data_IF_976100158248
#
_entry.id   IF_976100158248
#
_cell.length_a   1.000
_cell.length_b   1.000
_cell.length_c   1.000
_cell.angle_alpha   90.00
_cell.angle_beta   90.00
_cell.angle_gamma   90.00
#
_symmetry.space_group_name_H-M   'P 1'
#
loop_
_entity.id
_entity.type
_entity.pdbx_description
1 polymer ?
#
# COMPACT_ATOMS: atom_id res chain seq x y z
N UNK A 1 -1.46 -38.03 -66.29
CA UNK A 1 -0.50 -37.19 -64.92
C UNK A 1 -1.27 -36.46 -64.61
N UNK A 2 -1.87 -36.66 -63.56
CA UNK A 2 -2.84 -35.35 -62.69
C UNK A 2 -1.95 -34.92 -61.51
N UNK A 3 -1.58 -33.36 -61.72
CA UNK A 3 -1.09 -32.85 -60.48
C UNK A 3 -1.95 -32.29 -59.64
N UNK A 4 -2.00 -32.73 -58.09
CA UNK A 4 -3.19 -32.35 -57.06
C UNK A 4 -2.08 -31.18 -56.68
N UNK A 5 -2.38 -30.25 -56.50
CA UNK A 5 -2.55 -28.51 -56.12
C UNK A 5 -2.98 -28.84 -54.52
N UNK A 6 -1.77 -28.97 -53.24
CA UNK A 6 -2.84 -28.88 -52.16
C UNK A 6 -2.45 -27.19 -51.93
N UNK A 7 -3.75 -26.65 -51.76
CA UNK A 7 -4.13 -25.36 -51.02
C UNK A 7 -3.94 -25.75 -49.29
N UNK A 8 -2.92 -25.21 -48.71
CA UNK A 8 -2.85 -24.82 -47.32
C UNK A 8 -3.23 -23.57 -47.05
N UNK A 9 -4.35 -23.55 -46.19
CA UNK A 9 -5.10 -22.67 -45.35
C UNK A 9 -4.64 -22.33 -44.34
N UNK A 10 -4.41 -21.19 -44.72
CA UNK A 10 -3.28 -21.02 -43.25
C UNK A 10 -4.43 -20.10 -42.57
N UNK A 11 -5.17 -20.27 -41.47
CA UNK A 11 -6.28 -20.37 -40.51
C UNK A 11 -5.05 -19.34 -39.02
N UNK A 12 -5.56 -18.14 -40.02
CA UNK A 12 -4.60 -16.70 -39.15
C UNK A 12 -5.49 -16.58 -37.58
N UNK A 13 -5.18 -17.42 -36.72
CA UNK A 13 -5.71 -16.90 -35.18
C UNK A 13 -5.96 -15.77 -34.88
N UNK A 14 -6.95 -14.66 -34.98
CA UNK A 14 -7.05 -12.99 -34.56
C UNK A 14 -6.20 -13.51 -32.86
N UNK A 15 -5.12 -12.74 -32.93
CA UNK A 15 -4.59 -12.57 -31.17
C UNK A 15 -5.06 -11.98 -30.29
N UNK A 16 -6.07 -12.35 -29.46
CA UNK A 16 -6.71 -11.15 -28.42
C UNK A 16 -6.52 -10.74 -27.66
N UNK A 17 -5.85 -9.18 -28.00
CA UNK A 17 -4.63 -8.14 -27.30
C UNK A 17 -5.53 -8.09 -26.05
N UNK A 18 -5.52 -9.04 -25.34
CA UNK A 18 -5.79 -8.40 -23.65
C UNK A 18 -5.36 -7.12 -23.87
N UNK A 19 -6.38 -6.26 -23.82
CA UNK A 19 -6.53 -4.67 -23.48
C UNK A 19 -6.53 -4.33 -21.61
N UNK A 20 -5.10 -4.38 -20.88
CA UNK A 20 -5.29 -4.16 -19.60
C UNK A 20 -6.44 -3.18 -19.44
N UNK A 21 -7.50 -3.47 -18.94
CA UNK A 21 -8.07 -1.76 -18.50
C UNK A 21 -7.70 -1.18 -17.66
N UNK A 22 -7.19 0.15 -18.25
CA UNK A 22 -6.21 1.36 -16.97
C UNK A 22 -6.99 0.93 -15.58
N UNK A 23 -6.04 1.44 -14.95
CA UNK A 23 -6.22 1.05 -13.77
C UNK A 23 -6.52 2.58 -12.82
N UNK A 24 -7.85 2.31 -11.99
CA UNK A 24 -8.35 3.79 -11.58
C UNK A 24 -7.43 3.89 -10.56
N UNK A 25 -6.70 5.16 -10.66
CA UNK A 25 -6.30 5.54 -9.34
C UNK A 25 -7.02 5.82 -8.27
N UNK A 26 -8.53 6.35 -8.58
CA UNK A 26 -9.21 6.89 -7.24
C UNK A 26 -9.55 5.72 -6.70
N UNK A 27 -10.22 4.52 -7.23
CA UNK A 27 -10.14 3.30 -6.55
C UNK A 27 -9.35 2.71 -5.32
N UNK A 28 -8.21 2.86 -6.18
CA UNK A 28 -6.44 2.84 -5.20
C UNK A 28 -6.63 3.95 -4.07
N UNK A 29 -6.69 5.05 -3.79
CA UNK A 29 -7.29 6.17 -2.92
C UNK A 29 -7.79 6.01 -2.03
N UNK A 30 -9.08 5.15 -2.49
CA UNK A 30 -10.34 4.93 -2.22
C UNK A 30 -9.74 4.15 -0.96
N UNK A 31 -9.64 3.01 -1.41
CA UNK A 31 -8.77 1.57 -0.62
C UNK A 31 -7.65 2.23 0.23
N UNK A 32 -6.90 3.35 0.17
CA UNK A 32 -5.90 3.64 0.76
C UNK A 32 -6.52 4.33 2.00
N UNK A 33 -7.74 5.27 1.84
CA UNK A 33 -8.35 5.77 2.50
C UNK A 33 -9.15 5.22 3.43
N UNK A 34 -9.31 3.98 3.35
CA UNK A 34 -10.06 3.45 4.30
C UNK A 34 -8.85 2.64 5.04
N UNK A 35 -7.96 2.61 4.91
CA UNK A 35 -7.29 1.92 5.94
C UNK A 35 -6.86 3.22 6.58
N UNK A 36 -6.30 4.10 6.83
CA UNK A 36 -5.93 5.63 7.16
C UNK A 36 -6.90 5.80 7.98
N UNK A 37 -8.61 5.71 7.68
CA UNK A 37 -9.63 6.08 8.75
C UNK A 37 -9.52 5.41 9.83
N UNK A 38 -9.30 3.73 9.22
CA UNK A 38 -9.06 2.30 10.32
C UNK A 38 -8.13 2.98 11.44
N UNK A 39 -7.00 3.47 11.23
CA UNK A 39 -5.81 3.97 12.02
C UNK A 39 -6.47 4.76 12.87
N UNK A 40 -7.38 5.77 12.30
CA UNK A 40 -7.88 7.06 12.85
C UNK A 40 -8.95 6.20 13.93
N UNK A 41 -9.49 5.37 13.81
CA UNK A 41 -11.16 4.59 14.07
C UNK A 41 -10.50 3.55 15.37
N UNK A 42 -8.90 3.09 15.29
CA UNK A 42 -8.89 1.73 15.69
C UNK A 42 -9.63 0.68 15.36
N UNK A 43 -10.19 0.28 13.64
CA UNK A 43 -10.52 -0.51 13.45
C UNK A 43 -9.30 -1.32 12.88
N UNK A 44 -8.84 -2.66 13.85
CA UNK A 44 -8.14 -3.40 13.55
C UNK A 44 -8.72 -4.32 12.79
N UNK A 45 -9.64 -4.66 12.52
CA UNK A 45 -10.12 -5.37 11.37
C UNK A 45 -9.93 -5.04 9.87
N UNK A 46 -10.13 -4.06 9.82
CA UNK A 46 -10.36 -2.81 8.64
C UNK A 46 -8.58 -2.83 8.37
N UNK A 47 -7.72 -2.45 9.03
CA UNK A 47 -6.08 -2.46 8.93
C UNK A 47 -5.52 -4.11 8.63
N UNK A 48 -5.90 -4.90 9.47
CA UNK A 48 -5.67 -6.36 9.17
C UNK A 48 -6.30 -6.91 7.69
N UNK A 49 -6.98 -6.75 7.05
CA UNK A 49 -7.80 -7.24 5.97
C UNK A 49 -6.70 -6.11 4.90
N UNK A 50 -6.76 -4.90 4.72
CA UNK A 50 -6.06 -4.07 3.75
C UNK A 50 -4.78 -3.94 3.78
N UNK A 51 -3.93 -4.67 5.14
CA UNK A 51 -2.67 -4.65 4.97
C UNK A 51 -1.84 -6.10 4.31
N UNK A 52 -1.04 -5.59 3.72
CA UNK A 52 -0.10 -6.69 2.69
C UNK A 52 0.35 -8.02 3.82
N UNK A 53 0.03 -8.72 2.95
CA UNK A 53 0.19 -10.31 3.88
C UNK A 53 1.00 -10.73 4.61
N UNK A 54 2.02 -10.64 3.59
CA UNK A 54 4.17 -10.60 4.37
C UNK A 54 4.08 -9.64 5.37
N UNK A 55 3.46 -8.31 5.76
CA UNK A 55 3.56 -7.87 6.90
C UNK A 55 2.87 -8.42 7.84
N UNK A 56 1.61 -8.71 7.90
CA UNK A 56 1.10 -9.32 8.76
C UNK A 56 1.82 -11.00 9.32
N UNK A 57 2.37 -11.36 8.55
CA UNK A 57 3.23 -12.69 8.56
C UNK A 57 4.46 -12.37 9.56
N UNK A 58 5.02 -11.42 8.93
CA UNK A 58 6.25 -10.38 10.14
C UNK A 58 6.01 -10.40 11.18
N UNK A 59 5.03 -10.16 11.50
CA UNK A 59 4.06 -9.52 12.76
C UNK A 59 3.86 -11.00 14.17
N UNK A 60 4.43 -12.04 13.50
CA UNK A 60 3.57 -13.39 13.68
C UNK A 60 2.57 -14.11 13.39
N UNK A 61 1.64 -13.35 12.27
CA UNK A 61 0.44 -13.93 11.49
C UNK A 61 -0.72 -13.15 12.41
N UNK A 62 -2.07 -13.56 12.20
CA UNK A 62 -2.91 -11.94 12.04
C UNK A 62 -3.26 -12.11 13.53
N UNK A 63 -3.84 -13.38 14.56
CA UNK A 63 -3.48 -12.64 15.52
C UNK A 63 -2.38 -11.73 16.34
N UNK A 64 -1.06 -12.17 16.52
CA UNK A 64 -0.17 -11.70 16.84
C UNK A 64 -0.24 -10.16 16.41
N UNK A 65 -0.66 -10.09 14.74
CA UNK A 65 -0.57 -8.92 14.22
C UNK A 65 -1.95 -7.98 14.99
N UNK A 66 -3.14 -8.43 15.39
CA UNK A 66 -4.19 -7.97 15.95
C UNK A 66 -3.84 -7.86 17.48
N UNK A 67 -3.10 -8.12 18.21
CA UNK A 67 -2.49 -7.76 19.67
C UNK A 67 -1.98 -7.01 19.56
N UNK A 68 -0.89 -6.89 19.23
CA UNK A 68 0.29 -5.51 18.70
C UNK A 68 -0.03 -4.27 17.87
N UNK A 69 -1.35 -4.67 17.05
CA UNK A 69 -2.13 -3.17 16.77
C UNK A 69 -2.57 -2.72 17.96
N UNK A 70 -3.57 -3.00 18.51
CA UNK A 70 -4.14 -2.70 19.53
C UNK A 70 -3.95 -2.64 21.23
N UNK A 71 -2.34 -3.53 20.99
CA UNK A 71 -1.50 -2.79 22.48
C UNK A 71 -0.94 -1.69 21.98
N UNK A 72 -0.62 -1.29 20.93
CA UNK A 72 0.12 0.39 20.38
C UNK A 72 -0.89 1.27 20.13
N UNK A 73 -2.27 1.04 19.92
CA UNK A 73 -3.22 2.13 19.86
C UNK A 73 -3.62 2.12 21.83
N UNK A 74 -3.71 1.56 22.36
CA UNK A 74 -3.93 1.49 23.99
C UNK A 74 -2.59 2.52 24.48
N UNK A 75 -1.18 2.62 23.40
CA UNK A 75 -0.11 2.81 24.77
C UNK A 75 -0.40 4.52 23.71
N UNK A 76 -1.02 4.70 22.69
CA UNK A 76 -0.82 6.28 22.14
C UNK A 76 -2.08 6.86 23.42
N UNK A 77 -3.33 5.91 23.46
CA UNK A 77 -4.42 6.26 24.24
C UNK A 77 -3.82 6.92 25.77
N UNK A 78 -2.94 5.78 26.22
CA UNK A 78 -2.54 6.38 27.52
C UNK A 78 -1.43 7.40 27.70
N UNK A 79 -0.74 7.64 26.19
CA UNK A 79 0.12 8.75 26.18
C UNK A 79 -0.38 9.92 26.05
N UNK A 80 -2.01 10.35 25.69
CA UNK A 80 -2.80 11.43 25.02
C UNK A 80 -2.66 11.79 23.90
N UNK A 81 -1.91 10.52 22.95
CA UNK A 81 -1.96 10.96 21.46
C UNK A 81 -2.96 10.05 21.04
N UNK A 82 -4.16 11.39 20.31
CA UNK A 82 -4.80 10.87 19.25
C UNK A 82 -4.89 11.38 18.01
N UNK A 83 -4.95 10.54 16.76
CA UNK A 83 -5.30 10.95 15.19
C UNK A 83 -6.22 11.75 15.23
N UNK A 84 -6.38 13.00 14.83
CA UNK A 84 -7.43 13.46 14.52
C UNK A 84 -7.10 13.58 12.71
N UNK A 85 -6.39 13.35 11.83
CA UNK A 85 -6.27 13.60 10.20
C UNK A 85 -5.85 12.18 10.11
N UNK A 86 -6.05 11.96 9.18
CA UNK A 86 -5.49 10.42 8.12
C UNK A 86 -5.85 10.67 6.63
N UNK A 87 -5.54 11.37 5.73
CA UNK A 87 -5.84 11.82 4.36
C UNK A 87 -4.89 10.93 3.56
N UNK A 88 -5.84 10.44 2.60
CA UNK A 88 -4.74 9.82 1.22
C UNK A 88 -4.80 10.93 0.18
N UNK A 89 -3.83 11.15 -0.73
CA UNK A 89 -3.55 12.02 -1.56
C UNK A 89 -3.80 10.66 -2.90
N UNK A 90 -4.16 11.01 -4.17
CA UNK A 90 -4.50 10.15 -5.41
C UNK A 90 -2.75 9.78 -5.25
N UNK A 91 -2.50 8.41 -6.06
CA UNK A 91 -1.85 8.08 -6.24
C UNK A 91 -1.09 8.98 -7.97
N UNK A 92 -0.04 9.26 -7.97
CA UNK A 92 0.74 9.69 -9.34
C UNK A 92 1.37 8.73 -10.67
N UNK A 93 2.01 6.96 -9.92
CA UNK A 93 2.15 6.68 -11.11
C UNK A 93 1.86 5.05 -10.02
N UNK A 94 1.82 3.96 -10.75
CA UNK A 94 2.22 2.58 -11.06
C UNK A 94 3.45 2.22 -11.66
N UNK A 95 4.33 1.41 -11.01
CA UNK A 95 5.32 0.62 -10.87
C UNK A 95 5.01 -0.68 -11.26
N UNK A 96 5.60 -1.05 -11.96
CA UNK A 96 5.49 -2.96 -12.39
C UNK A 96 7.15 -3.15 -12.18
N UNK A 97 7.08 -4.56 -11.21
CA UNK A 97 8.18 -4.96 -11.09
C UNK A 97 8.29 -6.19 -10.80
N UNK A 98 8.87 -7.16 -11.07
CA UNK A 98 8.59 -8.93 -10.95
C UNK A 98 6.80 -9.24 -11.42
N UNK A 99 6.32 -8.97 -12.05
CA UNK A 99 5.42 -9.51 -12.51
C UNK A 99 4.00 -8.73 -11.24
N UNK A 100 4.64 -7.64 -10.15
CA UNK A 100 3.29 -7.39 -9.35
C UNK A 100 3.48 -5.60 -10.11
N UNK A 101 2.25 -5.01 -9.13
CA UNK A 101 2.05 -3.56 -9.16
C UNK A 101 2.01 -2.97 -8.10
N UNK A 102 2.94 -1.65 -8.25
CA UNK A 102 3.23 -0.90 -6.87
C UNK A 102 2.74 0.47 -7.05
N UNK A 103 2.14 1.29 -5.89
CA UNK A 103 2.33 2.45 -6.13
C UNK A 103 2.34 2.99 -5.15
N UNK A 104 2.82 4.16 -4.59
CA UNK A 104 3.15 5.14 -3.65
C UNK A 104 1.68 5.91 -3.72
N UNK A 105 0.91 5.80 -2.07
CA UNK A 105 -0.51 6.66 -2.12
C UNK A 105 0.29 7.58 -0.56
N UNK A 106 0.46 8.95 -1.54
CA UNK A 106 0.52 9.95 -0.36
C UNK A 106 -0.52 10.18 0.85
N UNK A 107 0.21 10.33 2.72
CA UNK A 107 -0.63 10.15 2.99
C UNK A 107 0.11 11.64 4.51
N UNK A 108 -1.19 11.76 4.99
CA UNK A 108 -1.32 12.84 6.17
C UNK A 108 -1.45 12.35 7.03
N UNK A 109 -0.62 12.17 8.39
CA UNK A 109 -1.35 12.09 9.70
C UNK A 109 -1.01 13.53 10.50
N UNK A 110 -2.52 13.93 10.87
CA UNK A 110 -1.82 14.75 11.82
C UNK A 110 -3.05 13.79 13.42
N UNK A 111 -1.94 13.94 14.57
CA UNK A 111 -1.75 13.82 15.94
C UNK A 111 -1.93 14.58 17.11
N UNK A 112 -3.08 15.18 17.61
CA UNK A 112 -2.78 15.87 18.72
C UNK A 112 -1.80 14.26 19.82
N UNK A 113 -1.19 15.84 20.49
CA UNK A 113 -0.37 15.30 21.04
C UNK A 113 -0.51 16.07 22.71
N UNK A 114 -0.01 15.52 23.98
CA UNK A 114 -0.36 16.51 25.00
C UNK A 114 -0.21 18.10 24.94
N UNK A 115 1.02 18.64 24.19
CA UNK A 115 1.83 19.74 24.52
C UNK A 115 1.86 20.51 22.96
N UNK A 116 0.68 19.93 22.17
CA UNK A 116 0.35 20.51 20.67
C UNK A 116 -0.09 19.33 19.93
N UNK A 117 0.40 20.05 18.66
CA UNK A 117 -0.23 19.32 17.26
C UNK A 117 0.72 18.56 16.52
N UNK A 118 0.95 17.83 16.37
CA UNK A 118 2.06 16.68 15.31
C UNK A 118 1.66 16.60 13.75
N UNK A 119 2.35 16.97 12.85
CA UNK A 119 1.83 16.81 11.50
C UNK A 119 2.73 15.84 10.70
N UNK A 120 2.77 15.02 10.20
CA UNK A 120 3.17 14.03 9.67
C UNK A 120 3.11 13.28 8.07
N UNK A 121 4.06 14.01 7.16
CA UNK A 121 3.77 13.33 5.92
C UNK A 121 4.36 12.03 5.80
N UNK A 122 3.87 11.11 5.36
CA UNK A 122 3.82 10.21 5.49
C UNK A 122 3.33 9.06 3.90
N UNK A 123 3.37 7.67 3.67
CA UNK A 123 2.55 7.43 2.79
C UNK A 123 2.44 5.91 2.43
N UNK A 124 1.45 5.22 2.30
CA UNK A 124 1.11 3.76 1.47
C UNK A 124 1.57 3.04 0.64
N UNK A 125 2.40 2.06 1.10
CA UNK A 125 2.90 1.67 -0.31
C UNK A 125 1.81 0.60 -0.49
N UNK A 126 1.11 0.53 -1.67
CA UNK A 126 -0.25 -0.31 -2.36
C UNK A 126 0.58 -1.16 -3.03
N UNK A 127 0.59 -2.80 -3.31
CA UNK A 127 1.06 -3.70 -3.91
C UNK A 127 -0.49 -4.58 -3.97
N UNK A 128 -0.20 -4.75 -5.43
CA UNK A 128 -1.18 -5.64 -6.09
C UNK A 128 -0.66 -6.65 -6.90
N UNK A 129 -1.01 -8.42 -7.38
CA UNK A 129 0.08 -9.11 -7.67
C UNK A 129 -1.09 -9.87 -8.45
N UNK A 130 -2.50 -9.28 -9.04
CA UNK A 130 -3.51 -9.64 -9.63
C UNK A 130 -3.56 -8.56 -10.87
N UNK A 131 -2.90 -7.99 -11.34
CA UNK A 131 -2.74 -6.90 -12.29
C UNK A 131 -3.85 -5.45 -11.99
N UNK A 132 -3.54 -5.28 -10.78
CA UNK A 132 -4.03 -3.91 -10.31
C UNK A 132 -5.99 -4.19 -9.88
N UNK A 133 -6.40 -5.55 -9.58
CA UNK A 133 -7.85 -5.34 -9.46
C UNK A 133 -7.94 -5.25 -7.50
N UNK A 134 -6.94 -6.39 -6.59
CA UNK A 134 -6.89 -5.78 -5.39
C UNK A 134 -5.27 -5.33 -4.88
N UNK A 135 -5.61 -4.49 -3.69
CA UNK A 135 -4.61 -3.27 -3.44
C UNK A 135 -4.39 -3.68 -1.98
N UNK A 136 -3.36 -4.43 -1.82
CA UNK A 136 -2.81 -4.26 -0.10
C UNK A 136 -1.48 -2.94 -0.28
N UNK A 137 -1.80 -2.79 1.34
CA UNK A 137 -0.69 -1.61 1.88
C UNK A 137 -0.08 -2.13 2.74
N UNK A 138 1.49 -1.62 2.72
CA UNK A 138 2.40 -1.77 3.55
C UNK A 138 2.27 -0.06 4.50
N UNK A 139 2.47 -0.05 5.49
CA UNK A 139 2.75 1.76 6.50
C UNK A 139 4.08 2.11 5.77
N UNK A 140 4.55 2.93 5.13
CA UNK A 140 5.97 3.70 4.76
C UNK A 140 6.65 3.98 6.20
N UNK A 141 6.06 3.88 7.21
CA UNK A 141 6.50 3.70 8.23
C UNK A 141 8.10 2.35 8.69
N UNK A 142 7.56 1.61 7.58
CA UNK A 142 7.97 0.36 7.74
C UNK A 142 8.73 0.11 6.85
N UNK A 143 9.16 1.24 6.07
CA UNK A 143 10.03 1.18 4.73
C UNK A 143 11.06 2.58 5.13
N UNK A 144 10.99 3.19 6.29
CA UNK A 144 12.08 4.11 6.77
C UNK A 144 13.07 3.69 6.46
N UNK A 145 13.81 2.77 7.01
CA UNK A 145 15.53 2.48 6.83
C UNK A 145 15.40 1.17 5.56
N UNK A 146 17.16 1.11 5.44
CA UNK A 146 17.34 0.11 4.73
C UNK A 146 16.82 -1.59 4.71
N UNK A 147 16.83 -1.58 6.16
CA UNK A 147 17.09 -2.88 6.87
C UNK A 147 14.92 -3.42 7.01
N UNK A 148 13.84 -2.57 6.72
CA UNK A 148 12.95 -2.72 6.97
C UNK A 148 12.40 -2.51 5.74
N UNK A 149 12.99 -2.29 4.76
CA UNK A 149 12.74 -2.24 3.16
C UNK A 149 13.17 -3.60 2.64
N UNK A 150 14.30 -4.19 2.82
CA UNK A 150 15.20 -5.35 2.59
C UNK A 150 13.65 -6.89 3.29
N UNK A 151 13.60 -6.06 4.51
CA UNK A 151 12.86 -7.63 4.89
C UNK A 151 11.37 -7.42 4.04
N UNK A 152 10.91 -6.58 3.93
CA UNK A 152 9.84 -6.08 3.16
C UNK A 152 9.34 -6.56 1.95
N UNK A 153 10.37 -6.39 1.43
CA UNK A 153 10.35 -6.54 -0.11
C UNK A 153 11.72 -6.53 -0.59
N UNK A 154 12.15 -7.62 -0.27
CA UNK A 154 13.71 -8.11 -1.02
C UNK A 154 13.64 -8.70 -2.12
N UNK A 155 14.86 -8.12 -2.93
CA UNK A 155 15.58 -7.69 -3.74
C UNK A 155 14.69 -6.76 -4.56
N UNK A 156 13.49 -6.28 -4.68
CA UNK A 156 12.61 -5.10 -5.09
C UNK A 156 12.72 -3.95 -4.83
N UNK A 157 12.83 -3.24 -3.22
CA UNK A 157 13.22 -2.05 -2.90
C UNK A 157 13.77 -1.38 -3.44
N UNK A 158 15.20 -1.70 -4.10
CA UNK A 158 15.68 -0.73 -4.65
C UNK A 158 15.13 -0.15 -6.62
N UNK A 159 14.34 -1.14 -6.88
CA UNK A 159 13.82 -0.86 -8.04
C UNK A 159 12.90 -0.20 -8.26
N UNK A 160 11.91 0.53 -6.94
CA UNK A 160 11.03 1.18 -6.30
C UNK A 160 11.49 3.01 -5.89
N UNK A 161 10.47 3.41 -6.71
CA UNK A 161 10.49 4.79 -6.23
C UNK A 161 10.18 5.38 -4.87
N UNK A 162 10.29 4.74 -3.72
CA UNK A 162 9.97 5.33 -2.52
C UNK A 162 10.18 6.68 -2.07
N UNK A 163 9.46 6.91 -1.23
CA UNK A 163 9.62 8.46 -1.15
C UNK A 163 10.77 8.99 0.32
N UNK A 164 11.57 9.99 0.15
CA UNK A 164 12.47 10.03 1.38
C UNK A 164 11.67 10.46 2.85
N UNK A 165 12.18 9.68 3.60
CA UNK A 165 11.45 10.00 5.02
C UNK A 165 11.26 11.53 5.55
N UNK A 166 10.58 12.16 5.52
CA UNK A 166 10.00 13.37 6.03
C UNK A 166 9.97 13.56 7.76
N UNK A 167 10.64 14.40 8.42
CA UNK A 167 9.98 14.50 9.85
C UNK A 167 9.11 15.25 9.80
N UNK A 168 8.48 14.57 11.02
CA UNK A 168 7.01 15.53 11.52
C UNK A 168 6.96 16.68 11.55
N UNK A 169 6.62 17.83 11.50
CA UNK A 169 5.99 19.42 11.61
C UNK A 169 5.57 19.29 13.53
N UNK A 170 6.15 20.05 14.19
CA UNK A 170 5.35 20.23 15.52
C UNK A 170 4.38 21.30 15.75
N UNK A 171 3.50 21.89 16.12
CA UNK A 171 3.25 23.17 16.30
C UNK A 171 2.97 22.98 18.09
N UNK A 172 3.07 23.78 18.85
CA UNK A 172 2.92 23.66 20.25
C UNK A 172 1.50 24.45 20.55
N UNK A 173 1.07 23.55 21.67
CA UNK A 173 -0.44 24.58 22.08
C UNK A 173 -0.52 25.88 22.37
N UNK A 174 -1.14 26.79 22.20
CA UNK A 174 -1.34 28.44 22.72
C UNK A 174 -0.55 28.50 24.28
#
# INVERSE_FOLDING_TARGET
>A
MVAQILLISAFCLPSVLLQESPVDLKAIQKSAQALATATKKGDVATLLEGSYPKAVEMMGGKDAAEKAIRSAMDDFGKKGITFTKAECSEPKEIQKVDGKWYTVVPMVLEMQVPNGLATAPSYLLGISEDGGKVWKFIDGSRLKNAKGREVMLPGIHEKLKLPANQPAKFTPNP
#
